data_IF_342597761274
#
_entry.id   IF_342597761274
#
_cell.length_a   1.000
_cell.length_b   1.000
_cell.length_c   1.000
_cell.angle_alpha   90.00
_cell.angle_beta   90.00
_cell.angle_gamma   90.00
#
_symmetry.space_group_name_H-M   'P 1'
#
loop_
_entity.id
_entity.type
_entity.pdbx_description
1 polymer ?
#
# COMPACT_ATOMS: atom_id res chain seq x y z
N UNK A 1 -5.98 -14.42 -33.70
CA UNK A 1 -4.71 -14.97 -33.47
C UNK A 1 -4.54 -14.63 -32.00
N UNK A 2 -4.76 -15.48 -31.18
CA UNK A 2 -4.64 -16.07 -29.81
C UNK A 2 -3.15 -15.54 -29.54
N UNK A 3 -2.56 -14.83 -28.95
CA UNK A 3 -1.96 -13.70 -28.63
C UNK A 3 -1.91 -15.10 -26.99
N UNK A 4 -1.20 -15.68 -26.80
CA UNK A 4 -0.68 -16.72 -25.89
C UNK A 4 -0.36 -14.90 -25.18
N UNK A 5 -0.65 -14.87 -23.53
CA UNK A 5 -0.01 -13.90 -22.93
C UNK A 5 1.10 -14.71 -22.31
N UNK A 6 2.42 -14.79 -22.71
CA UNK A 6 3.36 -15.09 -21.71
C UNK A 6 3.21 -14.60 -20.78
N UNK A 7 3.41 -15.21 -19.49
CA UNK A 7 3.01 -14.98 -18.13
C UNK A 7 5.20 -14.12 -18.00
N UNK A 8 5.16 -12.84 -17.99
CA UNK A 8 6.26 -12.12 -18.19
C UNK A 8 6.35 -11.95 -16.72
N UNK A 9 7.77 -12.68 -16.09
CA UNK A 9 8.61 -12.45 -14.35
C UNK A 9 9.14 -11.07 -14.73
N UNK A 10 9.27 -10.83 -13.81
CA UNK A 10 10.52 -9.51 -13.48
C UNK A 10 11.67 -10.35 -13.47
N UNK A 11 13.17 -9.58 -13.57
CA UNK A 11 14.27 -10.65 -13.90
C UNK A 11 15.10 -10.44 -12.76
N UNK A 12 14.70 -9.40 -12.02
CA UNK A 12 14.83 -8.96 -10.27
C UNK A 12 13.66 -9.55 -9.49
N UNK A 13 14.26 -10.58 -8.41
CA UNK A 13 13.37 -10.79 -7.34
C UNK A 13 13.08 -9.15 -6.80
N UNK A 14 11.59 -9.39 -6.74
CA UNK A 14 10.83 -8.43 -5.69
C UNK A 14 11.29 -8.47 -4.30
N UNK A 15 12.46 -7.31 -3.49
CA UNK A 15 11.80 -7.66 -2.10
C UNK A 15 10.67 -7.54 -1.47
N UNK A 16 9.78 -6.38 -1.78
CA UNK A 16 8.99 -6.25 -0.89
C UNK A 16 7.59 -5.45 -1.50
N UNK A 17 6.39 -5.52 -1.40
CA UNK A 17 5.20 -4.98 -1.70
C UNK A 17 4.84 -4.09 -0.18
N UNK A 18 4.56 -2.70 -0.34
CA UNK A 18 4.40 -2.02 0.81
C UNK A 18 3.02 -1.11 0.62
N UNK A 19 1.65 -1.80 1.38
CA UNK A 19 0.50 -0.92 1.62
C UNK A 19 0.76 0.24 2.48
N UNK A 20 0.73 1.36 1.51
CA UNK A 20 0.47 2.43 2.97
C UNK A 20 -1.19 2.92 2.73
N UNK A 21 -1.45 2.71 3.90
CA UNK A 21 -2.42 3.04 4.22
C UNK A 21 -3.06 4.44 4.20
N UNK A 22 -4.25 4.90 3.78
CA UNK A 22 -4.78 6.39 3.33
C UNK A 22 -4.53 7.19 4.69
N UNK A 23 -5.33 6.42 5.56
CA UNK A 23 -5.41 6.68 6.91
C UNK A 23 -3.55 7.32 7.69
N UNK A 24 -2.68 6.62 7.24
CA UNK A 24 -1.48 6.80 7.58
C UNK A 24 -0.59 8.16 7.19
N UNK A 25 -1.50 8.78 6.01
CA UNK A 25 -0.48 9.52 5.63
C UNK A 25 -1.50 10.91 5.28
N UNK A 26 -2.56 10.79 5.49
CA UNK A 26 -4.11 11.67 5.04
C UNK A 26 -4.26 12.10 6.27
N UNK A 27 -5.41 12.71 6.79
CA UNK A 27 -5.97 13.43 7.95
C UNK A 27 -7.43 12.81 7.80
N UNK A 28 -7.58 12.19 7.96
CA UNK A 28 -9.37 10.97 7.98
C UNK A 28 -10.29 12.33 7.92
N UNK A 29 -10.70 12.72 8.89
CA UNK A 29 -11.81 14.36 8.97
C UNK A 29 -11.48 15.59 8.67
N UNK A 30 -10.48 15.51 7.41
CA UNK A 30 -10.34 16.47 6.64
C UNK A 30 -10.20 15.94 5.38
N UNK A 31 -11.29 16.70 4.39
CA UNK A 31 -11.18 16.05 2.87
C UNK A 31 -9.86 16.96 2.30
N UNK A 32 -8.99 16.26 1.67
CA UNK A 32 -8.06 16.40 0.84
C UNK A 32 -6.94 16.88 1.64
N UNK A 33 -6.73 16.17 2.63
CA UNK A 33 -5.44 16.87 3.49
C UNK A 33 -4.14 16.14 3.65
N UNK A 34 -3.14 16.14 3.58
CA UNK A 34 -2.22 15.16 3.89
C UNK A 34 -1.49 15.43 5.06
N UNK A 35 -1.07 14.11 5.66
CA UNK A 35 -0.13 14.08 6.68
C UNK A 35 1.08 14.40 6.66
N UNK A 36 1.76 15.89 6.36
CA UNK A 36 3.08 16.17 5.91
C UNK A 36 4.23 15.56 6.58
N UNK A 37 3.99 15.49 8.28
CA UNK A 37 5.19 14.91 8.84
C UNK A 37 5.19 13.54 8.83
N UNK A 38 3.87 12.48 8.98
CA UNK A 38 3.92 11.60 8.68
C UNK A 38 4.67 10.71 7.15
N UNK A 39 4.00 11.76 6.07
CA UNK A 39 4.56 11.57 4.88
C UNK A 39 5.65 11.39 4.82
N UNK A 40 6.51 12.41 5.48
CA UNK A 40 8.06 12.44 5.47
C UNK A 40 9.02 11.40 6.23
N UNK A 41 8.43 11.25 7.59
CA UNK A 41 8.91 9.78 7.79
C UNK A 41 8.94 8.80 7.07
N UNK A 42 7.53 8.68 7.12
CA UNK A 42 7.41 7.30 6.02
C UNK A 42 8.42 7.46 4.86
N UNK A 43 8.61 8.36 4.47
CA UNK A 43 9.55 8.53 2.78
C UNK A 43 10.74 8.54 3.29
N UNK A 44 11.60 8.52 4.79
CA UNK A 44 12.70 8.46 5.00
C UNK A 44 12.75 7.56 5.74
N UNK A 45 12.04 6.30 5.94
CA UNK A 45 11.50 4.76 6.01
C UNK A 45 12.13 4.10 5.07
N UNK A 46 11.22 4.40 4.08
CA UNK A 46 11.17 3.99 3.02
C UNK A 46 12.43 3.69 2.05
N UNK A 47 13.17 4.94 2.21
CA UNK A 47 14.64 5.34 1.54
C UNK A 47 15.62 4.08 2.19
N UNK A 48 15.64 4.44 3.77
CA UNK A 48 16.34 3.46 4.67
C UNK A 48 16.19 1.84 4.43
N UNK A 49 15.09 1.57 3.78
CA UNK A 49 14.78 0.07 3.47
C UNK A 49 14.91 -0.36 2.24
N UNK A 50 15.42 0.89 1.20
CA UNK A 50 15.50 0.83 -0.52
C UNK A 50 17.19 0.89 -0.43
N UNK A 51 17.78 1.36 0.14
CA UNK A 51 19.19 1.84 0.18
C UNK A 51 20.06 1.48 1.97
N UNK A 52 20.23 0.38 2.32
CA UNK A 52 20.48 0.11 3.42
C UNK A 52 21.57 1.09 4.16
N UNK A 53 22.64 1.12 2.73
CA UNK A 53 23.99 1.29 3.46
C UNK A 53 24.05 2.67 2.99
N UNK A 54 23.00 3.32 2.70
CA UNK A 54 23.59 4.74 2.33
C UNK A 54 23.24 5.79 3.35
N UNK A 55 24.58 6.66 3.28
CA UNK A 55 24.65 7.26 4.98
C UNK A 55 23.48 8.48 4.54
N UNK A 56 23.24 9.04 5.64
CA UNK A 56 22.07 10.36 5.53
C UNK A 56 22.91 11.64 4.90
N UNK A 57 23.86 11.61 4.33
CA UNK A 57 24.78 12.74 4.98
C UNK A 57 24.50 13.46 3.27
N UNK A 58 24.00 12.70 1.92
CA UNK A 58 23.75 13.35 0.77
C UNK A 58 22.41 12.36 -0.15
N UNK A 59 21.63 12.86 0.06
CA UNK A 59 20.55 12.25 -0.10
C UNK A 59 19.97 13.50 -1.09
N UNK A 60 20.60 12.63 -2.65
CA UNK A 60 19.86 13.47 -3.71
C UNK A 60 18.34 13.24 -4.61
N UNK A 61 17.68 14.44 -3.78
CA UNK A 61 16.29 14.52 -4.44
C UNK A 61 15.87 14.40 -5.96
N UNK A 62 15.05 13.73 -6.40
CA UNK A 62 14.83 13.43 -7.42
C UNK A 62 13.86 14.11 -8.16
N UNK A 63 12.99 14.55 -7.60
CA UNK A 63 11.75 15.36 -8.09
C UNK A 63 12.62 17.31 -8.17
N UNK A 64 12.90 17.35 -9.56
CA UNK A 64 12.96 18.79 -9.97
C UNK A 64 11.83 19.60 -10.21
N UNK A 65 10.84 19.46 -10.35
CA UNK A 65 9.34 20.12 -10.60
C UNK A 65 9.61 21.34 -10.19
N UNK A 66 9.19 22.05 -10.73
CA UNK A 66 8.53 23.88 -10.06
C UNK A 66 7.59 23.44 -9.28
N UNK A 67 7.56 24.14 -8.01
CA UNK A 67 6.70 24.39 -7.32
C UNK A 67 5.93 25.86 -7.01
N UNK A 68 5.05 25.33 -7.16
CA UNK A 68 3.73 26.77 -6.75
C UNK A 68 4.26 27.21 -5.82
N UNK A 69 4.56 28.48 -5.31
CA UNK A 69 4.74 29.62 -4.16
C UNK A 69 6.20 29.52 -3.81
N UNK A 70 7.38 28.52 -4.25
CA UNK A 70 8.96 28.76 -3.82
C UNK A 70 9.53 29.27 -4.64
N UNK A 71 9.95 30.27 -4.36
CA UNK A 71 10.72 31.46 -4.58
C UNK A 71 12.28 31.07 -5.03
N UNK A 72 12.83 29.98 -4.22
CA UNK A 72 13.88 28.92 -4.54
C UNK A 72 14.05 27.97 -5.91
N UNK A 73 14.80 28.30 -7.17
CA UNK A 73 14.80 27.06 -7.69
C UNK A 73 15.05 25.72 -7.18
N UNK A 74 14.77 24.55 -6.87
CA UNK A 74 15.41 23.15 -6.65
C UNK A 74 16.81 23.71 -6.62
N UNK A 75 17.52 22.87 -5.68
CA UNK A 75 19.24 22.96 -5.98
C UNK A 75 19.51 22.56 -6.90
N UNK A 76 19.69 22.77 -7.52
CA UNK A 76 20.68 22.12 -8.93
C UNK A 76 22.16 21.56 -8.67
N UNK A 77 22.22 21.03 -8.27
CA UNK A 77 23.71 19.73 -8.13
C UNK A 77 24.46 19.88 -9.58
N UNK A 78 25.09 20.62 -9.60
CA UNK A 78 26.32 21.23 -10.54
C UNK A 78 26.99 19.91 -11.02
N UNK A 79 26.64 18.77 -10.62
CA UNK A 79 27.92 17.44 -10.87
C UNK A 79 27.13 16.19 -11.23
N UNK A 80 26.51 16.40 -12.24
CA UNK A 80 25.56 15.13 -12.97
C UNK A 80 26.89 14.29 -13.09
N UNK A 81 27.56 14.20 -12.12
CA UNK A 81 28.87 13.10 -12.11
C UNK A 81 27.72 11.92 -12.02
N UNK A 82 28.11 10.76 -12.95
CA UNK A 82 27.84 9.33 -13.03
C UNK A 82 28.14 9.17 -11.35
N UNK A 83 27.85 9.23 -10.71
CA UNK A 83 27.22 8.61 -9.28
C UNK A 83 27.35 6.71 -9.35
N UNK A 84 28.29 6.16 -8.89
CA UNK A 84 27.53 4.56 -8.70
C UNK A 84 25.96 4.28 -8.02
N UNK A 85 25.30 3.95 -8.86
CA UNK A 85 24.31 3.55 -8.18
C UNK A 85 24.22 2.48 -7.15
N UNK A 86 24.50 2.60 -5.75
CA UNK A 86 24.21 2.11 -4.80
C UNK A 86 23.20 0.52 -5.17
N UNK A 87 24.08 -0.80 -4.45
CA UNK A 87 22.73 -2.00 -4.79
C UNK A 87 21.84 -1.24 -4.06
N UNK A 88 20.41 -1.25 -4.90
CA UNK A 88 19.08 -0.71 -4.24
C UNK A 88 18.21 -2.13 -4.47
N UNK A 89 17.26 -2.03 -3.41
CA UNK A 89 16.45 -3.35 -3.08
C UNK A 89 15.62 -2.93 -4.10
N UNK A 90 14.22 -3.81 -4.30
CA UNK A 90 13.18 -3.63 -5.25
C UNK A 90 12.08 -3.39 -4.53
N UNK A 91 11.03 -2.40 -4.85
CA UNK A 91 10.22 -1.82 -4.22
C UNK A 91 9.00 -2.11 -4.72
N UNK A 92 7.30 -2.31 -4.66
CA UNK A 92 6.16 -1.71 -5.06
C UNK A 92 5.25 -0.87 -4.37
N UNK A 93 5.29 0.28 -3.80
CA UNK A 93 4.06 0.61 -3.42
C UNK A 93 2.51 1.40 -3.83
N UNK A 94 2.24 0.92 -2.70
CA UNK A 94 0.53 0.87 -3.01
C UNK A 94 -0.21 1.82 -2.28
N UNK A 95 -0.73 2.76 -2.70
CA UNK A 95 -1.42 3.47 -1.31
C UNK A 95 -3.16 3.44 -1.35
N UNK A 96 -3.88 3.43 0.03
CA UNK A 96 -5.22 4.13 0.05
C UNK A 96 -5.49 5.18 -0.56
N UNK A 97 -6.66 5.35 -0.52
CA UNK A 97 -7.76 6.46 -0.94
C UNK A 97 -7.56 7.69 -0.06
N UNK A 98 -7.42 7.63 1.19
CA UNK A 98 -7.53 8.19 2.19
C UNK A 98 -8.77 9.34 2.62
N UNK A 99 -8.63 10.55 2.82
CA UNK A 99 -9.46 11.69 2.86
C UNK A 99 -9.54 11.82 1.17
N UNK A 100 -8.83 11.54 0.14
CA UNK A 100 -8.95 12.01 -1.27
C UNK A 100 -9.97 10.73 -1.81
N UNK A 101 -10.10 10.36 -1.47
CA UNK A 101 -11.22 9.23 -2.23
C UNK A 101 -12.36 8.94 -1.45
N UNK A 102 -12.34 8.28 -0.27
CA UNK A 102 -13.15 8.17 0.67
C UNK A 102 -14.78 9.28 0.64
N UNK A 103 -14.50 10.44 0.60
CA UNK A 103 -15.62 11.62 0.55
C UNK A 103 -16.12 11.82 -0.46
N UNK A 104 -15.75 11.28 -1.69
CA UNK A 104 -16.32 12.10 -3.12
C UNK A 104 -17.22 10.69 -3.29
N UNK A 105 -16.39 9.46 -3.03
CA UNK A 105 -17.20 8.09 -3.71
C UNK A 105 -18.14 7.42 -2.51
N UNK A 106 -18.20 7.82 -1.49
CA UNK A 106 -19.45 7.83 -0.66
C UNK A 106 -20.71 8.55 -0.70
N UNK A 107 -20.27 10.04 -0.85
CA UNK A 107 -20.93 10.96 -1.62
C UNK A 107 -22.11 10.50 -2.33
N UNK A 108 -20.86 9.87 -3.56
CA UNK A 108 -21.64 10.03 -4.93
C UNK A 108 -21.99 8.32 -5.06
N UNK A 109 -22.09 7.54 -4.17
CA UNK A 109 -22.04 6.25 -4.28
C UNK A 109 -21.17 5.66 -5.63
N UNK A 110 -20.38 5.71 -5.75
CA UNK A 110 -19.52 5.14 -6.81
C UNK A 110 -19.13 3.80 -6.46
N UNK A 111 -19.14 3.29 -5.40
CA UNK A 111 -19.33 2.08 -5.00
C UNK A 111 -20.11 1.15 -5.59
N UNK A 112 -21.28 1.78 -5.36
CA UNK A 112 -22.43 1.03 -5.73
C UNK A 112 -23.24 1.03 -7.46
N UNK A 113 -21.88 1.89 -8.21
CA UNK A 113 -22.13 1.09 -9.58
C UNK A 113 -23.72 2.16 -10.11
N UNK A 114 -23.88 2.31 -11.44
CA UNK A 114 -24.55 3.06 -12.35
C UNK A 114 -24.45 4.39 -13.01
N UNK A 115 -23.41 4.22 -13.86
CA UNK A 115 -22.77 5.62 -14.48
C UNK A 115 -23.55 6.15 -15.28
N UNK A 116 -24.28 5.43 -15.55
CA UNK A 116 -25.56 5.92 -15.93
C UNK A 116 -26.20 7.45 -15.21
N UNK A 117 -26.51 7.12 -13.93
CA UNK A 117 -26.69 8.28 -13.03
C UNK A 117 -25.84 9.35 -13.28
N UNK A 118 -25.89 10.65 -13.35
CA UNK A 118 -24.92 11.88 -13.18
C UNK A 118 -24.53 12.19 -12.05
N UNK A 119 -25.28 11.89 -10.96
CA UNK A 119 -24.02 12.04 -9.65
C UNK A 119 -23.31 11.06 -9.75
N UNK A 120 -23.34 9.50 -9.69
CA UNK A 120 -22.15 8.45 -9.80
C UNK A 120 -21.00 9.10 -10.96
N UNK A 121 -21.31 9.67 -11.88
CA UNK A 121 -20.40 9.94 -12.72
C UNK A 121 -19.69 11.12 -12.51
N UNK A 122 -20.53 11.77 -12.24
CA UNK A 122 -19.61 13.23 -11.16
C UNK A 122 -18.89 12.76 -9.99
N UNK A 123 -19.52 12.15 -9.51
CA UNK A 123 -18.75 11.32 -8.13
C UNK A 123 -17.44 10.33 -8.60
N UNK A 124 -17.42 9.77 -9.64
CA UNK A 124 -16.26 8.87 -10.25
C UNK A 124 -15.36 9.42 -10.75
N UNK A 125 -16.02 10.89 -11.45
CA UNK A 125 -14.69 12.10 -12.06
C UNK A 125 -13.55 12.42 -10.72
N UNK A 126 -14.60 13.09 -9.89
CA UNK A 126 -13.99 13.63 -8.29
C UNK A 126 -13.41 12.77 -7.47
N UNK A 127 -13.61 11.50 -7.81
CA UNK A 127 -12.70 10.78 -7.09
C UNK A 127 -11.52 10.41 -7.24
N UNK A 128 -11.63 10.24 -9.13
CA UNK A 128 -10.40 9.56 -9.56
C UNK A 128 -9.15 11.13 -9.51
N UNK A 129 -9.67 12.32 -9.93
CA UNK A 129 -9.00 13.86 -9.86
C UNK A 129 -8.51 13.90 -8.52
N UNK A 130 -9.08 13.54 -7.31
CA UNK A 130 -8.53 13.93 -5.95
C UNK A 130 -7.92 12.36 -5.80
N UNK A 131 -7.36 11.01 -5.86
CA UNK A 131 -7.07 10.30 -5.58
C UNK A 131 -5.80 10.50 -6.57
N UNK A 132 -5.66 10.70 -7.71
CA UNK A 132 -4.47 10.79 -8.32
C UNK A 132 -3.55 12.09 -8.05
N UNK A 133 -4.14 13.00 -7.31
CA UNK A 133 -3.50 13.86 -6.71
C UNK A 133 -3.22 13.93 -5.74
N UNK A 134 -3.58 12.99 -4.85
CA UNK A 134 -2.92 12.14 -3.53
C UNK A 134 -1.37 11.23 -4.27
N UNK A 135 -1.80 10.60 -5.15
CA UNK A 135 -0.21 9.83 -5.85
C UNK A 135 0.43 10.35 -6.16
N UNK A 136 0.31 11.87 -6.52
CA UNK A 136 1.63 12.51 -7.08
C UNK A 136 1.83 13.27 -5.71
N UNK A 137 1.27 13.47 -5.15
CA UNK A 137 2.16 13.95 -3.95
C UNK A 137 3.06 13.19 -3.04
N UNK A 138 2.76 11.51 -2.97
CA UNK A 138 3.09 10.46 -2.72
C UNK A 138 4.79 10.57 -3.50
N UNK A 139 4.17 10.44 -4.59
CA UNK A 139 5.49 10.18 -5.90
C UNK A 139 6.66 10.83 -5.60
N UNK A 140 6.35 12.41 -5.05
CA UNK A 140 6.63 13.80 -5.40
C UNK A 140 7.37 13.53 -4.00
N UNK A 141 7.14 13.22 -2.60
CA UNK A 141 7.45 12.86 -1.21
C UNK A 141 8.73 11.90 -1.36
N UNK A 142 8.32 10.25 -1.90
CA UNK A 142 9.30 9.62 -2.23
C UNK A 142 10.73 9.74 -3.09
N UNK A 143 10.27 10.99 -4.11
CA UNK A 143 11.37 10.97 -5.28
C UNK A 143 12.13 12.49 -4.51
N UNK A 144 11.66 13.16 -3.31
CA UNK A 144 12.53 14.21 -2.61
C UNK A 144 13.86 13.51 -1.76
N UNK A 145 13.29 12.09 -1.10
CA UNK A 145 13.98 11.34 -0.55
C UNK A 145 14.83 10.04 -1.24
N UNK A 146 14.88 10.79 -2.57
CA UNK A 146 16.03 10.14 -3.55
C UNK A 146 15.50 8.70 -3.78
N UNK A 147 14.19 8.22 -3.78
CA UNK A 147 13.66 7.12 -4.26
C UNK A 147 13.36 7.28 -6.02
N UNK A 148 13.53 6.58 -6.65
CA UNK A 148 12.83 6.72 -8.09
C UNK A 148 11.60 6.19 -8.33
N UNK A 149 10.88 6.87 -7.74
CA UNK A 149 9.05 6.67 -7.57
C UNK A 149 8.61 7.01 -8.95
N UNK A 150 7.37 6.42 -9.50
CA UNK A 150 7.19 6.84 -10.55
C UNK A 150 5.47 6.61 -10.14
N UNK A 151 4.32 7.28 -10.81
CA UNK A 151 3.02 7.24 -10.41
C UNK A 151 2.37 6.05 -11.49
N UNK A 152 1.66 5.29 -11.10
CA UNK A 152 1.09 4.23 -11.72
C UNK A 152 -0.62 4.25 -11.93
N UNK A 153 -2.04 4.80 -12.16
CA UNK A 153 -3.18 4.44 -11.83
C UNK A 153 -3.53 3.55 -12.29
N UNK A 154 -4.22 2.91 -11.47
CA UNK A 154 -4.81 1.00 -11.89
C UNK A 154 -5.99 1.40 -13.30
N UNK A 155 -6.82 2.38 -13.56
CA UNK A 155 -7.40 2.98 -14.53
C UNK A 155 -6.60 2.72 -15.54
N UNK A 156 -6.06 3.78 -15.22
CA UNK A 156 -5.12 4.22 -16.83
C UNK A 156 -3.94 2.91 -17.00
N UNK A 157 -3.93 2.05 -16.59
CA UNK A 157 -3.57 0.92 -17.16
C UNK A 157 -4.44 -0.16 -17.55
N UNK A 158 -5.99 0.34 -17.69
CA UNK A 158 -6.68 -0.89 -18.22
C UNK A 158 -7.45 -1.68 -16.88
N UNK A 159 -7.11 -1.38 -16.05
CA UNK A 159 -7.45 -2.28 -14.93
C UNK A 159 -8.79 -2.61 -14.73
N UNK A 160 -9.74 -3.55 -14.83
CA UNK A 160 -11.31 -3.39 -14.43
C UNK A 160 -11.86 -4.57 -13.48
N UNK A 161 -13.26 -4.91 -13.04
CA UNK A 161 -13.78 -5.60 -12.27
C UNK A 161 -14.81 -5.62 -12.76
N UNK A 162 -15.32 -6.92 -12.22
CA UNK A 162 -16.68 -7.71 -12.60
C UNK A 162 -17.38 -7.96 -11.43
N UNK A 163 -18.20 -7.39 -11.00
CA UNK A 163 -19.06 -7.31 -9.37
C UNK A 163 -18.37 -7.35 -8.36
N UNK A 164 -17.58 -6.24 -8.93
CA UNK A 164 -15.98 -6.03 -7.79
C UNK A 164 -15.09 -6.71 -7.56
N UNK A 165 -14.93 -7.90 -8.34
CA UNK A 165 -13.95 -8.67 -8.58
C UNK A 165 -13.21 -8.32 -9.68
N UNK A 166 -11.58 -8.20 -9.47
CA UNK A 166 -10.74 -7.86 -10.69
C UNK A 166 -10.90 -8.89 -11.91
N UNK A 167 -10.76 -8.09 -12.82
CA UNK A 167 -10.98 -9.11 -14.22
C UNK A 167 -9.90 -9.01 -15.20
N UNK A 168 -9.49 -7.92 -15.16
CA UNK A 168 -8.47 -7.12 -15.95
C UNK A 168 -7.35 -6.54 -15.10
N UNK A 169 -5.98 -7.23 -15.13
CA UNK A 169 -5.25 -5.95 -14.14
C UNK A 169 -4.03 -6.77 -14.68
N UNK A 170 -3.66 -5.99 -16.21
CA UNK A 170 -2.15 -6.37 -16.42
C UNK A 170 -0.83 -5.43 -15.91
N UNK A 171 -0.23 -6.47 -15.51
CA UNK A 171 1.40 -5.89 -14.53
C UNK A 171 2.72 -5.72 -15.45
N UNK A 172 2.07 -6.13 -16.81
CA UNK A 172 3.70 -5.68 -17.61
C UNK A 172 4.35 -4.62 -17.32
N UNK A 173 3.57 -3.35 -17.47
CA UNK A 173 4.36 -2.22 -17.07
C UNK A 173 4.97 -2.11 -15.71
N UNK A 174 4.12 -2.58 -14.61
CA UNK A 174 4.76 -2.45 -13.32
C UNK A 174 6.24 -3.55 -13.27
N UNK A 175 5.81 -4.58 -13.86
CA UNK A 175 7.43 -5.61 -14.09
C UNK A 175 8.68 -4.51 -14.84
N UNK A 176 8.43 -3.85 -15.90
CA UNK A 176 9.11 -3.01 -16.87
C UNK A 176 9.95 -1.74 -16.06
N UNK A 177 8.84 -1.31 -14.79
CA UNK A 177 9.02 0.11 -14.08
C UNK A 177 10.43 -1.04 -13.23
N UNK A 178 10.39 -1.44 -12.17
CA UNK A 178 11.05 -2.56 -11.54
C UNK A 178 12.14 -3.31 -11.81
N UNK A 179 12.18 -3.84 -13.05
CA UNK A 179 13.34 -3.97 -14.39
C UNK A 179 14.06 -2.79 -14.48
N UNK A 180 13.35 -1.82 -15.04
CA UNK A 180 14.44 -0.65 -14.68
C UNK A 180 14.66 0.39 -13.88
N UNK A 181 14.42 -0.42 -12.35
CA UNK A 181 14.85 0.34 -11.55
C UNK A 181 14.03 1.25 -10.87
N UNK A 182 13.09 1.62 -11.53
CA UNK A 182 12.09 2.58 -10.74
C UNK A 182 11.20 2.00 -9.37
N UNK A 183 10.22 2.61 -8.41
CA UNK A 183 9.85 2.10 -7.99
C UNK A 183 8.27 2.20 -8.13
N UNK A 184 7.73 1.56 -8.74
CA UNK A 184 6.21 1.74 -8.78
C UNK A 184 4.82 1.83 -7.86
N UNK A 185 4.75 3.26 -7.76
CA UNK A 185 3.70 3.74 -7.01
C UNK A 185 2.10 3.88 -7.35
N UNK A 186 1.23 2.69 -7.21
CA UNK A 186 -0.21 2.22 -7.25
C UNK A 186 -1.00 3.06 -5.99
N UNK A 187 -2.20 3.12 -6.27
CA UNK A 187 -3.00 3.37 -5.35
C UNK A 187 -4.58 2.62 -5.76
N UNK A 188 -5.42 2.95 -4.67
CA UNK A 188 -6.82 2.44 -4.42
C UNK A 188 -7.53 3.71 -5.45
N UNK A 189 -7.98 3.02 -6.40
CA UNK A 189 -8.82 3.66 -7.42
C UNK A 189 -10.15 3.72 -7.95
N UNK A 190 -10.92 4.22 -8.63
CA UNK A 190 -12.20 4.09 -9.12
C UNK A 190 -12.02 3.46 -10.40
N UNK A 191 -12.52 2.42 -10.59
CA UNK A 191 -12.49 1.45 -12.19
C UNK A 191 -13.73 1.15 -12.79
N UNK A 192 -13.85 0.85 -13.79
CA UNK A 192 -14.49 0.37 -14.86
C UNK A 192 -15.08 -0.97 -14.24
N UNK A 193 -16.35 -1.38 -14.06
CA UNK A 193 -17.00 -2.62 -13.66
C UNK A 193 -17.84 -3.11 -15.00
N UNK A 194 -17.73 -4.28 -15.34
CA UNK A 194 -18.20 -4.83 -16.63
C UNK A 194 -19.95 -4.90 -16.51
N UNK A 195 -20.47 -5.35 -14.72
CA UNK A 195 -21.57 -5.29 -14.39
C UNK A 195 -22.08 -3.86 -13.97
N UNK A 196 -21.34 -3.77 -12.96
CA UNK A 196 -22.44 -2.33 -12.49
C UNK A 196 -21.55 -0.67 -12.93
N UNK A 197 -21.12 -0.97 -14.21
CA UNK A 197 -20.80 0.26 -15.02
C UNK A 197 -19.20 0.59 -14.18
N UNK A 198 -18.93 1.01 -12.74
CA UNK A 198 -18.12 0.91 -11.84
C UNK A 198 -17.43 0.62 -10.68
N UNK A 199 -16.82 0.60 -10.16
CA UNK A 199 -16.53 0.36 -8.48
C UNK A 199 -15.43 1.32 -8.24
N UNK A 200 -15.45 0.85 -6.84
CA UNK A 200 -13.75 1.11 -6.34
C UNK A 200 -12.78 -0.01 -6.05
N UNK A 201 -11.85 -0.12 -6.41
CA UNK A 201 -10.57 -0.81 -6.60
C UNK A 201 -9.83 -0.91 -5.35
N UNK A 202 -9.96 -1.43 -4.56
CA UNK A 202 -9.07 -1.02 -2.93
C UNK A 202 -7.89 -1.22 -3.10
N UNK A 203 -6.94 -0.75 -2.36
CA UNK A 203 -5.45 -0.64 -2.37
C UNK A 203 -4.66 -1.91 -2.08
N UNK A 204 -5.90 -2.65 -1.33
CA UNK A 204 -5.60 -3.82 -0.41
C UNK A 204 -5.66 -4.91 -1.22
N UNK A 205 -6.68 -4.86 -2.34
CA UNK A 205 -6.73 -5.95 -3.33
C UNK A 205 -5.88 -5.98 -4.53
N UNK A 206 -5.28 -4.27 -4.45
CA UNK A 206 -4.27 -4.54 -5.67
C UNK A 206 -3.02 -4.95 -5.35
N UNK A 207 -2.41 -5.06 -3.94
CA UNK A 207 -1.47 -5.30 -3.22
C UNK A 207 -1.73 -7.28 -3.53
N UNK A 208 -2.60 -7.50 -3.35
CA UNK A 208 -3.15 -9.56 -3.04
C UNK A 208 -2.47 -9.74 -4.10
N UNK A 209 -3.20 -8.55 -5.17
CA UNK A 209 -3.16 -9.71 -7.00
C UNK A 209 -1.84 -8.96 -7.37
N UNK A 210 -1.00 -8.08 -6.69
CA UNK A 210 0.63 -7.72 -7.32
C UNK A 210 1.64 -8.87 -6.28
N UNK A 211 1.06 -9.46 -5.21
CA UNK A 211 1.83 -10.34 -4.52
C UNK A 211 1.48 -11.70 -5.01
N UNK A 212 0.39 -11.93 -5.81
CA UNK A 212 0.51 -13.67 -6.37
C UNK A 212 1.03 -13.56 -7.86
N UNK A 213 1.10 -12.46 -8.31
CA UNK A 213 1.85 -12.60 -9.58
C UNK A 213 3.63 -11.99 -9.59
N UNK A 214 3.69 -11.07 -8.41
CA UNK A 214 5.32 -11.02 -8.43
C UNK A 214 5.94 -11.58 -7.15
N UNK A 215 5.49 -12.14 -6.65
CA UNK A 215 5.92 -13.20 -5.32
C UNK A 215 7.14 -11.88 -4.38
N UNK A 216 6.51 -10.76 -3.92
CA UNK A 216 7.70 -10.70 -3.08
C UNK A 216 8.18 -11.34 -1.67
N UNK A 217 8.93 -11.01 -1.56
CA UNK A 217 10.03 -11.83 -0.10
C UNK A 217 8.75 -11.53 1.04
N UNK A 218 8.24 -10.43 1.61
CA UNK A 218 7.16 -9.98 2.25
C UNK A 218 6.52 -8.83 1.67
N UNK A 219 5.66 -8.50 2.79
CA UNK A 219 4.71 -7.34 2.56
C UNK A 219 4.45 -6.92 3.61
N UNK A 220 4.62 -5.71 3.58
CA UNK A 220 3.89 -4.50 4.83
C UNK A 220 2.87 -3.49 4.65
N UNK A 221 1.96 -4.00 5.30
CA UNK A 221 0.93 -2.72 5.43
C UNK A 221 1.37 -1.57 6.49
N UNK A 222 1.40 -0.81 6.21
CA UNK A 222 1.62 0.61 6.93
C UNK A 222 0.03 1.00 6.94
N UNK A 223 0.02 0.94 8.56
CA UNK A 223 -1.55 1.62 8.83
C UNK A 223 -1.08 2.98 9.73
N UNK A 224 -2.19 3.60 10.58
CA UNK A 224 -2.42 4.58 11.42
C UNK A 224 -2.05 3.97 13.33
N UNK A 225 -2.14 2.48 13.27
CA UNK A 225 -2.38 1.97 14.58
C UNK A 225 -0.74 1.10 14.30
N UNK A 226 -1.19 0.74 15.94
CA UNK A 226 0.04 -0.71 15.80
C UNK A 226 -0.27 -2.08 15.15
N UNK A 227 -0.96 -2.31 14.77
CA UNK A 227 -1.59 -3.66 14.16
C UNK A 227 -2.52 -3.86 14.10
N UNK A 228 -3.00 -4.87 14.31
CA UNK A 228 -4.58 -5.37 14.15
C UNK A 228 -4.75 -5.75 15.89
N UNK A 229 -5.97 -4.90 16.17
CA UNK A 229 -6.77 -5.59 18.03
C UNK A 229 -7.58 -6.04 17.69
N UNK A 230 -7.87 -6.29 18.89
CA UNK A 230 -8.98 -7.36 19.40
C UNK A 230 -10.26 -6.69 19.33
N UNK A 231 -10.40 -5.39 19.01
CA UNK A 231 -10.92 -4.32 19.54
C UNK A 231 -10.55 -3.00 19.37
N UNK A 232 -11.44 -2.00 18.92
CA UNK A 232 -11.10 -0.66 18.15
C UNK A 232 -9.69 -0.48 19.19
N UNK A 233 -8.72 -0.04 18.88
CA UNK A 233 -7.72 0.51 20.03
C UNK A 233 -7.52 1.97 20.71
N UNK A 234 -9.06 2.74 20.31
CA UNK A 234 -9.22 3.81 21.37
C UNK A 234 -9.91 3.07 23.19
N UNK A 235 -10.28 2.10 22.45
CA UNK A 235 -11.30 1.13 23.69
C UNK A 235 -10.20 0.83 24.54
N UNK A 236 -10.41 1.17 26.25
CA UNK A 236 -10.07 0.71 27.23
C UNK A 236 -9.66 -1.12 27.45
N UNK A 237 -8.58 -1.36 27.25
CA UNK A 237 -7.80 -2.89 27.45
C UNK A 237 -7.80 -3.84 25.76
N UNK A 238 -7.71 -2.69 24.86
CA UNK A 238 -7.54 -3.44 23.59
C UNK A 238 -6.45 -3.93 23.37
N UNK A 239 -6.35 -4.93 22.69
CA UNK A 239 -5.36 -5.84 22.96
C UNK A 239 -4.34 -6.03 21.68
N UNK A 240 -3.31 -5.53 21.43
CA UNK A 240 -2.31 -6.08 20.31
C UNK A 240 -2.51 -7.54 19.92
N UNK A 241 -3.12 -8.12 18.52
CA UNK A 241 -2.87 -9.40 18.01
C UNK A 241 -1.28 -9.21 18.08
N UNK A 242 -0.88 -10.01 18.13
CA UNK A 242 1.08 -9.78 17.61
C UNK A 242 1.17 -11.00 16.51
N UNK A 243 0.42 -12.47 16.45
CA UNK A 243 0.73 -13.31 15.43
C UNK A 243 -0.56 -13.94 15.12
N UNK A 244 -0.77 -13.99 13.55
CA UNK A 244 -2.04 -14.59 13.05
C UNK A 244 -1.43 -15.58 12.09
N UNK A 245 -1.86 -16.72 12.41
CA UNK A 245 -1.49 -18.14 11.51
C UNK A 245 -3.09 -17.65 10.12
N UNK A 246 -2.55 -18.64 9.10
CA UNK A 246 -3.31 -18.44 8.12
C UNK A 246 -3.02 -20.30 7.39
N UNK A 247 -4.26 -21.11 7.58
CA UNK A 247 -4.19 -22.34 7.19
C UNK A 247 -4.57 -22.37 5.70
N UNK A 248 -4.55 -23.80 5.65
CA UNK A 248 -4.32 -24.41 3.58
C UNK A 248 -6.45 -24.17 3.30
N UNK A 249 -7.40 -24.41 4.11
CA UNK A 249 -8.43 -23.79 3.73
C UNK A 249 -8.49 -22.54 3.25
N UNK A 250 -7.82 -21.57 4.03
CA UNK A 250 -7.80 -19.66 4.04
C UNK A 250 -8.35 -18.88 5.10
N UNK A 251 -8.63 -20.18 6.06
CA UNK A 251 -9.37 -19.52 7.75
C UNK A 251 -7.74 -19.26 8.18
N UNK A 252 -8.06 -18.39 9.39
CA UNK A 252 -7.50 -17.93 10.15
C UNK A 252 -7.50 -17.68 12.03
N UNK A 253 -6.26 -17.85 12.53
CA UNK A 253 -6.48 -18.00 13.79
C UNK A 253 -5.35 -17.41 15.05
N UNK A 254 -5.57 -16.50 15.60
CA UNK A 254 -4.68 -15.95 16.59
C UNK A 254 -3.75 -16.99 16.98
N UNK A 255 -2.43 -16.64 17.26
CA UNK A 255 -1.48 -17.20 17.76
C UNK A 255 -0.87 -16.89 18.94
N UNK A 256 -0.83 -15.11 19.10
CA UNK A 256 -0.33 -14.59 20.00
C UNK A 256 -1.26 -13.42 20.07
N UNK A 257 -1.77 -13.12 21.29
CA UNK A 257 -2.16 -13.72 22.55
C UNK A 257 -2.56 -15.25 22.49
N UNK A 258 -2.01 -15.92 23.19
CA UNK A 258 -2.88 -17.30 23.28
C UNK A 258 -4.24 -16.86 24.36
N UNK A 259 -5.49 -16.77 23.94
CA UNK A 259 -6.27 -16.48 24.54
C UNK A 259 -7.22 -17.47 25.21
N UNK A 260 -7.41 -17.81 25.97
CA UNK A 260 -8.37 -18.86 26.78
C UNK A 260 -9.21 -18.21 26.60
N UNK A 261 -10.26 -19.32 25.85
CA UNK A 261 -11.99 -19.41 25.74
C UNK A 261 -11.88 -18.27 24.56
N UNK A 262 -13.03 -19.14 23.37
CA UNK A 262 -13.55 -19.38 21.96
C UNK A 262 -14.45 -18.19 21.82
N UNK A 263 -13.75 -16.68 22.25
CA UNK A 263 -14.51 -15.34 21.96
C UNK A 263 -14.58 -15.26 20.38
N UNK A 264 -15.40 -15.49 19.69
CA UNK A 264 -15.57 -15.55 18.47
C UNK A 264 -14.71 -13.94 17.58
N UNK A 265 -13.55 -13.77 16.97
CA UNK A 265 -12.96 -12.89 16.87
C UNK A 265 -13.63 -11.76 16.48
N UNK A 266 -14.58 -10.72 17.27
CA UNK A 266 -15.02 -9.70 16.13
C UNK A 266 -14.18 -8.75 15.99
N UNK A 267 -13.18 -8.81 14.99
CA UNK A 267 -12.41 -7.50 14.83
C UNK A 267 -13.72 -7.34 13.21
N UNK A 268 -14.49 -8.41 12.92
CA UNK A 268 -15.46 -8.35 12.34
C UNK A 268 -16.65 -7.39 12.38
N UNK A 269 -16.90 -7.47 14.10
CA UNK A 269 -18.55 -6.90 14.60
C UNK A 269 -18.18 -4.98 14.77
N UNK A 270 -16.32 -5.47 15.74
CA UNK A 270 -16.52 -3.71 16.12
C UNK A 270 -15.75 -3.01 14.62
N UNK A 271 -15.24 -3.60 13.54
CA UNK A 271 -14.91 -2.48 12.67
C UNK A 271 -15.88 -1.65 11.94
N UNK A 272 -16.67 -0.30 12.36
CA UNK A 272 -18.11 0.04 11.45
C UNK A 272 -17.11 0.67 10.41
N UNK A 273 -15.94 0.48 9.89
CA UNK A 273 -15.75 0.75 8.56
C UNK A 273 -15.21 -0.29 7.71
N UNK A 274 -15.27 -1.38 8.16
CA UNK A 274 -14.98 -2.86 7.26
C UNK A 274 -13.74 -2.73 6.77
N UNK A 275 -12.66 -1.83 6.86
CA UNK A 275 -11.10 -1.45 6.34
C UNK A 275 -10.42 -2.70 7.16
N UNK A 276 -10.47 -2.63 8.67
CA UNK A 276 -9.55 -3.74 9.10
C UNK A 276 -9.87 -4.87 8.66
N UNK A 277 -11.01 -5.53 8.80
CA UNK A 277 -11.37 -6.86 8.45
C UNK A 277 -11.30 -7.01 6.69
N UNK A 278 -11.34 -6.39 6.10
CA UNK A 278 -10.78 -6.31 4.14
C UNK A 278 -9.53 -6.82 4.62
N UNK A 279 -8.56 -5.89 5.17
CA UNK A 279 -6.70 -5.70 5.01
C UNK A 279 -6.52 -7.27 6.00
N UNK A 280 -7.09 -8.00 6.58
CA UNK A 280 -7.09 -8.91 7.48
C UNK A 280 -7.02 -10.02 6.22
N UNK A 281 -8.25 -10.15 5.81
CA UNK A 281 -8.56 -11.06 4.57
C UNK A 281 -7.62 -11.05 3.63
N UNK A 282 -7.56 -9.87 2.70
CA UNK A 282 -6.54 -9.85 2.04
C UNK A 282 -4.91 -9.93 2.24
N UNK A 283 -4.40 -10.01 3.53
CA UNK A 283 -3.42 -10.33 4.01
C UNK A 283 -3.32 -11.62 4.63
N UNK A 284 -4.26 -12.64 4.60
CA UNK A 284 -4.17 -13.87 4.76
C UNK A 284 -4.05 -14.62 3.66
N UNK A 285 -5.23 -13.92 2.65
CA UNK A 285 -4.55 -14.77 0.90
C UNK A 285 -3.37 -14.68 0.30
N UNK A 286 -3.08 -13.59 0.86
CA UNK A 286 -1.25 -12.95 0.47
C UNK A 286 -0.33 -14.17 1.50
N UNK A 287 -0.66 -14.30 2.58
CA UNK A 287 -0.28 -15.09 3.41
C UNK A 287 -0.22 -16.96 3.11
N UNK A 288 -1.19 -17.10 2.33
CA UNK A 288 -1.47 -18.60 2.01
C UNK A 288 -0.58 -18.73 0.40
N UNK A 289 -0.04 -17.68 0.11
CA UNK A 289 1.14 -17.87 -0.96
C UNK A 289 2.08 -18.48 -0.58
N UNK A 290 2.20 -18.31 1.03
CA UNK A 290 3.66 -18.75 1.46
C UNK A 290 4.26 -17.41 2.06
N UNK A 291 3.83 -16.43 1.42
CA UNK A 291 4.37 -14.93 1.58
C UNK A 291 4.10 -14.50 2.65
N UNK A 292 5.25 -13.80 3.73
CA UNK A 292 4.92 -12.98 5.18
C UNK A 292 4.33 -11.60 4.85
N UNK A 293 3.44 -11.64 5.87
CA UNK A 293 2.65 -9.80 5.65
C UNK A 293 2.53 -9.60 7.21
N UNK A 294 3.20 -8.21 7.37
CA UNK A 294 3.29 -7.46 8.58
C UNK A 294 2.46 -6.28 8.63
N UNK A 295 1.70 -5.99 9.42
CA UNK A 295 0.65 -4.90 9.83
C UNK A 295 1.61 -4.32 11.17
N UNK A 296 1.95 -2.87 10.54
CA UNK A 296 2.85 -1.85 11.38
C UNK A 296 2.07 -0.33 11.49
N UNK A 297 2.44 0.30 12.35
CA UNK A 297 1.99 1.72 12.36
C UNK A 297 3.13 2.62 11.47
N UNK A 298 2.81 3.71 10.64
CA UNK A 298 3.83 4.03 9.61
C UNK A 298 4.13 5.16 10.50
N UNK A 299 5.40 5.67 10.05
CA UNK A 299 6.04 6.63 10.90
C UNK A 299 6.85 6.40 12.15
N UNK A 300 7.36 5.15 12.64
CA UNK A 300 7.53 4.38 14.06
C UNK A 300 9.05 3.33 13.28
N UNK A 301 9.87 3.13 14.62
CA UNK A 301 10.67 2.36 14.19
C UNK A 301 10.18 0.83 14.37
N UNK A 302 8.88 0.79 14.31
CA UNK A 302 8.51 -0.60 14.28
C UNK A 302 8.16 -1.22 12.64
N UNK A 303 7.47 0.44 12.16
CA UNK A 303 7.74 0.53 10.37
C UNK A 303 9.27 -0.45 10.16
N UNK A 304 10.18 1.06 10.22
CA UNK A 304 11.47 0.10 10.06
C UNK A 304 11.67 -0.94 10.18
N UNK A 305 11.37 -1.78 11.18
CA UNK A 305 12.30 -2.88 11.49
C UNK A 305 10.87 -4.01 10.37
N UNK A 306 10.02 -3.81 10.29
CA UNK A 306 9.76 -4.31 9.45
C UNK A 306 9.82 -4.39 7.50
N UNK A 307 10.12 -2.69 7.50
CA UNK A 307 10.43 -3.04 5.62
C UNK A 307 11.97 -3.16 5.61
N UNK A 308 12.83 -3.59 6.81
CA UNK A 308 14.02 -4.29 6.44
C UNK A 308 13.95 -5.70 6.34
N UNK A 309 12.94 -6.27 6.52
CA UNK A 309 12.79 -7.31 6.18
C UNK A 309 13.45 -8.19 7.49
N UNK A 310 14.11 -7.66 8.94
CA UNK A 310 14.54 -8.33 9.92
C UNK A 310 13.14 -9.56 10.30
N UNK A 311 12.07 -9.22 10.39
CA UNK A 311 10.97 -10.30 10.82
C UNK A 311 10.96 -11.20 10.67
N UNK A 312 11.50 -12.09 8.63
CA UNK A 312 11.49 -12.90 8.34
C UNK A 312 12.05 -13.91 9.30
N UNK A 313 13.69 -13.48 9.97
CA UNK A 313 14.71 -14.80 10.79
C UNK A 313 13.70 -14.80 12.10
N UNK A 314 12.70 -14.02 12.44
CA UNK A 314 11.98 -14.13 13.64
C UNK A 314 11.20 -12.35 13.90
N UNK A 315 10.39 -12.71 14.94
CA UNK A 315 9.45 -11.56 15.32
C UNK A 315 10.23 -11.21 17.34
N UNK A 316 10.95 -10.30 16.85
CA UNK A 316 11.55 -9.52 18.17
C UNK A 316 10.28 -9.35 19.24
N UNK A 317 10.69 -9.94 20.64
CA UNK A 317 9.96 -9.77 21.52
C UNK A 317 9.28 -7.41 21.58
N UNK A 318 10.13 -6.64 21.57
CA UNK A 318 10.10 -5.38 21.21
C UNK A 318 9.47 -4.87 20.11
N UNK A 319 9.31 -5.78 19.27
CA UNK A 319 8.65 -5.21 18.20
C UNK A 319 6.67 -5.47 18.14
N UNK A 320 6.04 -4.39 17.90
CA UNK A 320 5.04 -4.00 18.21
C UNK A 320 4.20 -4.09 16.45
N UNK A 321 3.82 -5.02 16.60
CA UNK A 321 2.68 -4.83 14.74
C UNK A 321 2.28 -6.22 15.39
N UNK A 322 1.91 -6.99 14.28
CA UNK A 322 0.67 -8.04 13.63
C UNK A 322 1.66 -9.01 12.84
N UNK A 323 2.31 -10.09 12.66
CA UNK A 323 2.63 -10.52 11.72
C UNK A 323 1.22 -11.61 11.53
N UNK A 324 0.92 -12.15 10.54
CA UNK A 324 0.47 -12.71 9.38
C UNK A 324 0.97 -13.65 8.69
N UNK A 325 1.22 -15.19 8.88
CA UNK A 325 1.81 -16.32 8.51
C UNK A 325 1.11 -17.21 8.07
N UNK A 326 1.46 -17.80 6.80
CA UNK A 326 1.13 -19.33 6.79
C UNK A 326 1.26 -20.36 7.38
N UNK A 327 0.60 -21.24 8.28
CA UNK A 327 0.63 -22.36 9.26
C UNK A 327 1.33 -23.31 8.46
N UNK A 328 2.15 -23.65 8.26
CA UNK A 328 3.04 -24.96 7.40
C UNK A 328 2.62 -26.49 8.58
#
# INVERSE_FOLDING_TARGET
MEQKNKTVSPTKRLRCIVKLGGAAITCKNKLETIDEENLKEVSSHLRQAFVPDSTSANVLGMDWSKRQGQSEAPSFINDFSDQPVADSESFVVVHGAGSFGHFQASKSGVHKGGLSRPLVKAGFVATRISVTSLNLEIVKALAREGIPSIGMSPFSCGWSTCQRNMTEADISMVIKAIDTGFVPVLHGDAVLDTLQECTILSGDVIIRHLAAELKPEFVVFLTDVLGVYDRPPVESGAVLIREIAVHEDGSWSVVKPKLEDTIEFTVASHDTTGGMVTKITEAAMIAKLGIDVYITKAGTDHSVKALSGILKGGIPDDWLGTAIRYMR
#
